data_IF_378035693721
#
_entry.id   IF_378035693721
#
_cell.length_a   1.000
_cell.length_b   1.000
_cell.length_c   1.000
_cell.angle_alpha   90.00
_cell.angle_beta   90.00
_cell.angle_gamma   90.00
#
_symmetry.space_group_name_H-M   'P 1'
#
loop_
_entity.id
_entity.type
_entity.pdbx_description
1 polymer ?
#
# COMPACT_ATOMS: atom_id res chain seq x y z
N UNK A 1 -13.02 0.88 8.09
CA UNK A 1 -13.73 0.90 6.72
C UNK A 1 -14.72 2.52 6.28
N UNK A 2 -15.00 3.54 7.04
CA UNK A 2 -15.43 4.71 7.13
C UNK A 2 -14.37 5.37 5.83
N UNK A 3 -13.55 5.58 6.18
CA UNK A 3 -13.04 6.19 4.66
C UNK A 3 -12.76 5.66 3.61
N UNK A 4 -13.26 4.50 3.24
CA UNK A 4 -13.51 3.90 1.66
C UNK A 4 -14.92 4.30 1.52
N UNK A 5 -16.01 3.97 2.52
CA UNK A 5 -17.17 4.41 2.38
C UNK A 5 -16.99 6.26 1.61
N UNK A 6 -16.16 7.32 2.25
CA UNK A 6 -16.25 8.81 1.68
C UNK A 6 -15.31 8.47 0.40
N UNK A 7 -14.63 7.41 -0.13
CA UNK A 7 -14.22 7.59 -1.19
C UNK A 7 -14.57 6.83 -2.66
N UNK A 8 -15.65 6.15 -2.05
CA UNK A 8 -16.65 5.63 -2.41
C UNK A 8 -17.86 6.98 -3.26
N UNK A 9 -18.24 7.40 -1.92
CA UNK A 9 -18.91 8.69 -2.60
C UNK A 9 -18.44 9.91 -3.42
N UNK A 10 -16.81 10.12 -3.11
CA UNK A 10 -16.06 10.93 -3.91
C UNK A 10 -16.08 10.23 -5.42
N UNK A 11 -15.41 9.08 -5.70
CA UNK A 11 -15.79 7.96 -6.95
C UNK A 11 -17.02 8.40 -7.86
N UNK A 12 -17.94 8.36 -7.20
CA UNK A 12 -19.42 8.52 -7.36
C UNK A 12 -19.51 9.49 -8.19
N UNK A 13 -19.45 10.63 -7.27
CA UNK A 13 -19.74 11.83 -7.21
C UNK A 13 -18.79 12.42 -9.05
N UNK A 14 -17.52 11.98 -8.99
CA UNK A 14 -16.72 12.09 -10.10
C UNK A 14 -17.16 11.31 -11.27
N UNK A 15 -18.03 10.21 -11.30
CA UNK A 15 -17.97 9.33 -12.17
C UNK A 15 -16.79 8.28 -12.24
N UNK A 16 -15.76 8.22 -11.42
CA UNK A 16 -14.99 7.22 -11.66
C UNK A 16 -15.36 6.44 -11.09
N UNK A 17 -15.24 4.65 -12.41
CA UNK A 17 -15.45 3.04 -11.73
C UNK A 17 -14.34 3.01 -10.98
N UNK A 18 -14.90 1.99 -9.69
CA UNK A 18 -13.83 1.52 -9.37
C UNK A 18 -14.56 -0.51 -8.58
N UNK A 19 -13.48 -0.92 -8.37
CA UNK A 19 -13.68 -2.20 -7.28
C UNK A 19 -13.33 -1.73 -5.52
N UNK A 20 -13.98 -2.19 -4.87
CA UNK A 20 -13.73 -2.45 -3.42
C UNK A 20 -13.41 -4.06 -2.53
N UNK A 21 -12.69 -3.51 -2.09
CA UNK A 21 -12.23 -4.99 -1.03
C UNK A 21 -11.84 -4.49 0.60
N UNK A 22 -13.07 -4.90 1.30
CA UNK A 22 -13.24 -5.07 2.71
C UNK A 22 -13.05 -6.43 3.20
N UNK A 23 -12.95 -5.81 4.49
CA UNK A 23 -13.07 -7.44 5.55
C UNK A 23 -14.57 -7.91 5.61
N UNK A 24 -15.53 -7.22 4.79
CA UNK A 24 -16.81 -7.96 4.59
C UNK A 24 -16.84 -8.25 3.50
N UNK A 25 -16.08 -8.57 2.59
CA UNK A 25 -16.29 -9.43 1.19
C UNK A 25 -14.96 -10.74 1.07
N UNK A 26 -15.97 -12.04 1.06
CA UNK A 26 -15.50 -13.12 1.37
C UNK A 26 -15.39 -14.02 0.39
N UNK A 27 -14.58 -15.10 -0.06
CA UNK A 27 -14.63 -16.09 -1.41
C UNK A 27 -14.31 -15.56 -2.72
N UNK A 28 -15.54 -16.06 -3.36
CA UNK A 28 -15.51 -15.77 -5.04
C UNK A 28 -15.70 -14.48 -5.29
N UNK A 29 -16.35 -13.14 -4.57
CA UNK A 29 -17.00 -12.14 -5.16
C UNK A 29 -15.16 -11.31 -4.92
N UNK A 30 -15.06 -12.04 -4.05
CA UNK A 30 -12.96 -10.97 -3.93
C UNK A 30 -12.28 -11.20 -5.17
N UNK A 31 -12.40 -12.60 -5.68
CA UNK A 31 -11.37 -13.13 -6.61
C UNK A 31 -12.21 -13.01 -8.28
N UNK A 32 -13.51 -12.24 -8.15
CA UNK A 32 -14.07 -11.56 -9.13
C UNK A 32 -13.86 -10.68 -9.37
N UNK A 33 -13.88 -9.74 -8.51
CA UNK A 33 -13.33 -8.13 -8.31
C UNK A 33 -11.94 -7.47 -8.96
N UNK A 34 -11.28 -8.84 -8.36
CA UNK A 34 -10.23 -8.78 -8.71
C UNK A 34 -9.38 -9.44 -10.40
N UNK A 35 -10.74 -10.22 -10.80
CA UNK A 35 -10.57 -10.52 -12.29
C UNK A 35 -10.94 -9.33 -13.08
N UNK A 36 -12.00 -8.15 -12.47
CA UNK A 36 -12.97 -7.50 -13.32
C UNK A 36 -11.69 -6.35 -13.33
N UNK A 37 -11.09 -6.22 -12.44
CA UNK A 37 -10.05 -5.20 -12.33
C UNK A 37 -8.96 -5.11 -13.12
N UNK A 38 -8.25 -6.45 -13.23
CA UNK A 38 -7.28 -6.80 -14.56
C UNK A 38 -7.54 -7.51 -15.71
N UNK A 39 -8.74 -7.51 -16.10
CA UNK A 39 -8.85 -7.76 -17.28
C UNK A 39 -8.93 -6.73 -18.51
N UNK A 40 -8.64 -6.70 -19.86
CA UNK A 40 -7.91 -6.23 -20.84
C UNK A 40 -9.60 -5.30 -21.01
N UNK A 41 -9.02 -3.78 -20.94
CA UNK A 41 -9.83 -3.04 -21.36
C UNK A 41 -10.90 -3.05 -20.39
N UNK A 42 -10.48 -3.00 -18.97
CA UNK A 42 -10.92 -2.68 -17.81
C UNK A 42 -11.28 -1.53 -17.63
N UNK A 43 -12.89 -1.24 -17.30
CA UNK A 43 -13.14 0.28 -17.35
C UNK A 43 -12.86 0.69 -15.89
N UNK A 44 -12.62 0.11 -14.70
CA UNK A 44 -12.16 0.46 -13.24
C UNK A 44 -11.23 1.53 -13.26
N UNK A 45 -11.66 2.38 -13.28
CA UNK A 45 -10.07 3.28 -13.35
C UNK A 45 -9.30 3.17 -11.49
N UNK A 46 -10.00 2.85 -10.39
CA UNK A 46 -9.38 2.59 -8.78
C UNK A 46 -9.71 0.92 -8.04
N UNK A 47 -9.37 0.91 -7.46
CA UNK A 47 -9.15 -1.01 -6.69
C UNK A 47 -9.33 -0.06 -5.15
N UNK A 48 -10.12 0.23 -4.64
CA UNK A 48 -10.65 0.39 -3.26
C UNK A 48 -9.87 -0.89 -2.16
N UNK A 49 -9.30 -0.48 -1.40
CA UNK A 49 -8.35 -1.38 -0.60
C UNK A 49 -8.78 -1.09 1.29
N UNK A 50 -9.28 -1.30 2.33
CA UNK A 50 -8.69 -1.95 3.31
C UNK A 50 -7.24 -2.70 3.64
N UNK A 51 -6.15 -1.83 4.15
CA UNK A 51 -4.63 -2.45 4.54
C UNK A 51 -5.27 -4.13 5.21
N UNK A 52 -5.90 -4.02 6.39
CA UNK A 52 -5.80 -5.57 7.01
C UNK A 52 -6.46 -6.34 5.87
N UNK A 53 -7.61 -6.20 5.05
CA UNK A 53 -7.78 -6.74 3.45
C UNK A 53 -6.82 -7.41 2.61
N UNK A 54 -5.96 -6.46 2.27
CA UNK A 54 -4.69 -6.88 1.96
C UNK A 54 -3.65 -8.19 2.20
N UNK A 55 -4.16 -8.67 3.62
CA UNK A 55 -3.07 -9.54 4.46
C UNK A 55 -3.19 -10.87 3.34
N UNK A 56 -3.95 -11.06 2.68
CA UNK A 56 -4.50 -12.51 1.95
C UNK A 56 -4.39 -12.43 0.84
N UNK A 57 -3.21 -11.88 0.12
CA UNK A 57 -2.63 -12.40 -1.61
C UNK A 57 -3.15 -12.29 -2.35
N UNK A 58 -3.60 -10.65 -2.33
CA UNK A 58 -3.85 -10.50 -4.03
C UNK A 58 -3.53 -9.86 -4.76
N UNK A 59 -3.92 -9.89 -6.11
CA UNK A 59 -2.90 -9.35 -7.42
C UNK A 59 -3.39 -8.56 -7.86
N UNK A 60 -3.11 -7.29 -8.48
CA UNK A 60 -3.40 -6.27 -8.50
C UNK A 60 -2.34 -5.79 -9.97
N UNK A 61 -1.78 -6.84 -10.56
CA UNK A 61 -0.67 -6.74 -11.40
C UNK A 61 -1.26 -5.49 -12.38
N UNK A 62 -2.14 -4.85 -12.78
CA UNK A 62 -2.69 -3.85 -13.70
C UNK A 62 -2.43 -2.56 -13.02
N UNK A 63 -2.09 -2.36 -12.08
CA UNK A 63 -2.19 -1.28 -11.20
C UNK A 63 -0.81 -0.64 -11.22
N UNK A 64 -0.42 0.57 -12.19
CA UNK A 64 0.53 1.35 -11.98
C UNK A 64 1.11 2.26 -10.83
N UNK A 65 -0.44 2.97 -10.53
CA UNK A 65 -0.37 3.73 -9.32
C UNK A 65 -1.03 3.22 -7.70
N UNK A 66 -0.67 3.26 -6.75
CA UNK A 66 -0.48 3.14 -5.19
C UNK A 66 -0.37 4.44 -4.55
N UNK A 67 -1.90 4.28 -3.77
CA UNK A 67 -2.25 5.85 -2.58
C UNK A 67 -1.82 4.84 -1.43
N UNK A 68 -1.31 5.17 -0.45
CA UNK A 68 -1.75 5.18 0.82
C UNK A 68 -1.93 6.33 1.45
N UNK A 69 -3.52 6.30 1.66
CA UNK A 69 -4.07 7.53 2.17
C UNK A 69 -4.08 7.48 3.76
N UNK A 70 -4.11 6.64 4.69
CA UNK A 70 -3.51 6.32 6.15
C UNK A 70 -2.89 5.82 6.09
N UNK A 71 -1.63 6.08 7.31
CA UNK A 71 -0.34 5.36 7.79
C UNK A 71 -0.99 4.54 8.83
N UNK A 72 0.01 3.61 8.53
CA UNK A 72 0.17 2.68 9.29
C UNK A 72 1.19 2.47 10.41
N UNK A 73 0.91 2.12 11.92
CA UNK A 73 2.31 2.36 13.36
C UNK A 73 2.83 0.81 12.87
N UNK A 74 2.29 -0.05 11.65
CA UNK A 74 3.73 -1.15 11.42
C UNK A 74 3.76 -0.65 9.87
N UNK A 75 5.28 -0.62 9.67
CA UNK A 75 5.58 -0.39 8.49
C UNK A 75 5.39 -1.53 6.91
N UNK A 76 5.11 -2.65 7.41
CA UNK A 76 4.78 -3.78 6.75
C UNK A 76 3.47 -4.35 6.53
N UNK A 77 2.48 -3.44 6.74
CA UNK A 77 1.25 -3.18 6.13
C UNK A 77 1.08 -2.43 5.14
N UNK A 78 2.27 -1.31 5.14
CA UNK A 78 2.26 -0.64 3.90
C UNK A 78 3.06 -1.46 2.73
N UNK A 79 4.44 -2.17 3.17
CA UNK A 79 4.83 -2.64 2.48
C UNK A 79 3.98 -3.47 1.63
N UNK A 80 3.29 -4.80 2.34
CA UNK A 80 2.34 -5.68 1.85
C UNK A 80 1.11 -4.82 0.98
N UNK A 81 0.94 -3.57 1.12
CA UNK A 81 -0.48 -3.01 -0.11
C UNK A 81 0.21 -2.91 -1.31
N UNK A 82 1.42 -1.76 -1.35
CA UNK A 82 2.09 -1.83 -2.74
C UNK A 82 2.75 -2.76 -3.20
N UNK A 83 3.13 -4.16 -2.68
CA UNK A 83 3.64 -5.33 -3.06
C UNK A 83 2.50 -5.83 -4.13
N UNK A 84 1.42 -5.83 -3.85
CA UNK A 84 0.45 -6.09 -4.09
C UNK A 84 0.14 -5.66 -6.27
N UNK A 85 0.51 -4.18 -6.44
CA UNK A 85 1.06 -3.98 -7.47
C UNK A 85 2.02 -4.28 -7.85
N UNK A 86 3.36 -3.93 -7.12
CA UNK A 86 4.56 -4.57 -7.65
C UNK A 86 5.12 -5.59 -7.47
N UNK A 87 4.41 -6.73 -9.04
CA UNK A 87 4.16 -8.20 -8.89
C UNK A 87 4.88 -8.81 -10.25
N UNK A 88 5.62 -9.62 -10.38
CA UNK A 88 5.52 -10.22 -11.76
C UNK A 88 4.12 -9.67 -11.96
N UNK A 89 4.45 -9.15 -13.66
CA UNK A 89 3.21 -9.65 -14.38
C UNK A 89 3.33 -7.82 -14.49
N UNK A 90 3.37 -7.28 -14.17
CA UNK A 90 3.48 -5.72 -14.24
C UNK A 90 4.69 -5.44 -15.55
N UNK A 91 3.66 -4.25 -16.57
CA UNK A 91 4.51 -3.76 -17.74
C UNK A 91 4.71 -2.15 -17.16
N UNK A 92 4.49 -1.93 -16.49
CA UNK A 92 4.14 -0.12 -16.04
C UNK A 92 5.11 -0.25 -14.73
N UNK A 93 5.53 1.56 -14.64
CA UNK A 93 6.50 1.65 -13.66
C UNK A 93 5.63 2.14 -12.88
N UNK A 94 5.82 1.55 -11.16
CA UNK A 94 4.86 1.10 -10.23
C UNK A 94 4.75 2.44 -9.03
N UNK A 95 4.49 3.78 -9.65
CA UNK A 95 4.63 4.61 -8.82
C UNK A 95 3.51 4.62 -7.24
N UNK A 96 3.75 4.90 -6.27
CA UNK A 96 3.94 4.82 -4.68
C UNK A 96 3.59 6.64 -4.32
N UNK A 97 2.84 6.45 -3.34
CA UNK A 97 2.50 7.89 -2.91
C UNK A 97 1.52 7.57 -1.69
N UNK A 98 2.53 8.42 -0.50
CA UNK A 98 1.49 8.53 0.52
C UNK A 98 0.98 9.99 1.05
N UNK A 99 -0.12 9.99 1.25
CA UNK A 99 -0.75 11.27 2.11
C UNK A 99 -0.55 11.47 3.46
N UNK A 100 0.22 12.75 3.76
CA UNK A 100 0.52 12.69 5.33
C UNK A 100 0.05 14.46 5.39
N UNK A 101 -0.38 14.51 6.22
CA UNK A 101 -0.91 15.56 6.70
C UNK A 101 0.00 16.06 7.52
N UNK A 102 0.48 17.53 7.44
CA UNK A 102 1.59 18.41 8.09
C UNK A 102 0.98 18.73 9.48
N UNK A 103 2.12 18.72 10.20
CA UNK A 103 1.69 19.08 11.53
C UNK A 103 0.50 18.68 12.19
N UNK A 104 0.26 16.98 11.98
CA UNK A 104 -0.78 16.04 12.15
C UNK A 104 -0.18 14.96 13.25
N UNK A 105 -0.73 13.95 13.59
CA UNK A 105 -0.12 13.33 14.87
C UNK A 105 0.54 12.13 13.25
N UNK A 106 0.27 12.24 12.28
CA UNK A 106 0.38 11.30 11.23
C UNK A 106 1.84 11.58 10.55
N UNK A 107 2.63 12.72 10.95
CA UNK A 107 3.87 12.87 10.52
C UNK A 107 4.49 11.85 11.59
N UNK A 108 4.27 11.76 13.18
CA UNK A 108 4.65 11.34 14.39
C UNK A 108 4.64 9.25 14.09
N UNK A 109 3.39 9.22 13.39
CA UNK A 109 3.37 7.75 13.08
C UNK A 109 4.25 7.73 11.95
N UNK A 110 4.59 7.95 11.04
CA UNK A 110 5.27 7.49 8.97
C UNK A 110 6.82 7.57 10.11
N UNK A 111 7.28 8.70 10.56
CA UNK A 111 8.54 8.74 11.44
C UNK A 111 8.88 7.67 12.79
N UNK A 112 8.07 7.01 13.10
CA UNK A 112 8.21 5.77 14.39
C UNK A 112 7.97 4.53 13.03
N UNK A 113 7.24 4.59 12.33
CA UNK A 113 7.59 3.45 11.56
C UNK A 113 8.58 2.84 10.11
N UNK A 114 9.17 4.21 9.88
CA UNK A 114 10.27 4.72 9.23
C UNK A 114 11.55 3.80 10.36
N UNK A 115 11.26 4.49 11.52
CA UNK A 115 12.39 3.96 12.85
C UNK A 115 11.99 2.80 12.83
N UNK A 116 11.05 1.96 13.18
CA UNK A 116 11.40 0.50 12.96
C UNK A 116 11.61 -0.59 11.91
N UNK A 117 11.31 0.10 10.81
CA UNK A 117 11.93 -0.43 9.79
C UNK A 117 13.02 -0.63 9.32
N UNK A 118 13.93 0.79 9.98
CA UNK A 118 15.75 0.54 9.75
C UNK A 118 16.36 -0.03 10.73
N UNK A 119 15.25 -0.26 11.73
CA UNK A 119 16.20 -0.87 13.16
C UNK A 119 15.91 -2.54 12.54
N UNK A 120 14.92 -2.79 11.90
CA UNK A 120 14.93 -4.30 11.47
C UNK A 120 15.45 -4.08 9.91
N UNK A 121 15.95 -3.44 9.60
CA UNK A 121 17.24 -3.61 8.47
C UNK A 121 18.41 -3.67 9.39
N UNK A 122 18.59 -2.51 10.32
CA UNK A 122 20.14 -2.97 10.88
C UNK A 122 20.05 -4.74 11.77
N UNK A 123 19.42 -5.02 11.89
CA UNK A 123 19.45 -5.90 12.57
C UNK A 123 19.26 -7.57 11.62
N UNK A 124 18.61 -7.46 10.75
CA UNK A 124 18.39 -8.33 9.64
C UNK A 124 19.49 -8.66 8.44
N UNK A 125 20.56 -7.78 8.47
CA UNK A 125 21.67 -7.31 7.49
C UNK A 125 22.91 -8.16 8.41
N UNK A 126 23.03 -7.78 9.72
CA UNK A 126 24.33 -8.78 9.76
C UNK A 126 24.22 -10.42 9.81
N UNK A 127 23.94 -11.37 9.73
CA UNK A 127 23.48 -12.49 8.91
C UNK A 127 23.92 -12.69 7.77
N UNK A 128 23.93 -11.21 6.59
CA UNK A 128 24.23 -11.74 5.09
C UNK A 128 25.95 -11.14 4.76
N UNK A 129 26.24 -11.65 5.40
CA UNK A 129 27.84 -11.35 4.68
C UNK A 129 28.52 -9.68 3.89
N UNK A 130 28.03 -8.59 4.15
CA UNK A 130 28.99 -7.82 3.84
C UNK A 130 28.58 -6.79 5.05
N UNK A 131 29.95 -6.75 4.90
CA UNK A 131 30.33 -4.52 5.95
C UNK A 131 30.03 -3.99 5.15
N UNK A 132 28.94 -3.61 5.71
CA UNK A 132 27.95 -2.09 5.01
C UNK A 132 28.40 -1.18 6.63
N UNK A 133 28.83 -0.10 6.21
CA UNK A 133 30.03 0.67 7.38
C UNK A 133 28.57 1.23 8.00
N UNK A 134 29.01 1.91 9.51
CA UNK A 134 28.08 2.37 10.10
C UNK A 134 27.50 3.48 9.84
N UNK A 135 26.51 3.93 9.82
CA UNK A 135 25.58 5.40 8.98
C UNK A 135 24.97 5.88 10.12
N UNK A 136 25.35 7.34 10.00
CA UNK A 136 25.91 8.19 11.16
C UNK A 136 24.43 8.61 11.05
N UNK A 137 24.49 9.26 12.44
CA UNK A 137 23.39 10.12 13.07
C UNK A 137 22.17 10.92 12.33
N UNK A 138 23.26 11.58 11.55
CA UNK A 138 22.85 12.46 10.54
C UNK A 138 22.27 11.78 9.83
N UNK A 139 22.19 10.75 8.48
CA UNK A 139 21.72 9.91 8.01
C UNK A 139 20.98 9.25 8.80
N UNK A 140 20.10 9.13 9.73
CA UNK A 140 19.04 8.62 10.52
C UNK A 140 18.08 8.96 10.77
N UNK A 141 18.29 11.07 10.47
CA UNK A 141 17.38 11.90 10.97
C UNK A 141 16.58 12.26 9.30
N UNK A 142 17.59 12.28 8.79
CA UNK A 142 16.64 12.95 7.08
C UNK A 142 16.32 11.83 6.42
#
# INVERSE_FOLDING_TARGET
TKMLDLLEDFLDYEGYKYERIDGGITGALRQEAIDRFNAPGAQQFCFLLSTRAGGLGINLATADTVVIFDSDWNPHNDIQAFSRAHRIGQANKVMIYRFVTRASVEERITQVAKRKMMLTHLVVRPGLGSKAGSMSKQELDD
#
